data_IF_385045589133
#
_entry.id   IF_385045589133
#
_cell.length_a   1.000
_cell.length_b   1.000
_cell.length_c   1.000
_cell.angle_alpha   90.00
_cell.angle_beta   90.00
_cell.angle_gamma   90.00
#
_symmetry.space_group_name_H-M   'P 1'
#
loop_
_entity.id
_entity.type
_entity.pdbx_description
1 polymer ?
#
# COMPACT_ATOMS: atom_id res chain seq x y z
N UNK A 1 46.41 -26.33 23.69
CA UNK A 1 46.00 -25.29 22.82
C UNK A 1 45.81 -25.59 21.32
N UNK A 2 44.80 -26.05 20.49
CA UNK A 2 44.75 -25.80 18.83
C UNK A 2 43.70 -25.83 18.24
N UNK A 3 42.79 -24.62 19.35
CA UNK A 3 41.33 -24.28 18.98
C UNK A 3 41.22 -23.24 18.52
N UNK A 4 41.77 -22.22 18.37
CA UNK A 4 41.51 -20.71 18.30
C UNK A 4 42.06 -20.47 17.15
N UNK A 5 42.83 -20.89 15.56
CA UNK A 5 42.63 -20.98 14.62
C UNK A 5 42.21 -21.27 13.61
N UNK A 6 40.69 -22.15 13.93
CA UNK A 6 40.01 -22.81 12.88
C UNK A 6 38.68 -21.62 12.89
N UNK A 7 38.68 -21.22 13.88
CA UNK A 7 37.56 -19.64 14.40
C UNK A 7 37.92 -18.51 13.46
N UNK A 8 38.92 -18.24 13.42
CA UNK A 8 38.99 -16.72 12.59
C UNK A 8 38.87 -17.11 10.75
N UNK A 9 39.48 -18.80 10.27
CA UNK A 9 38.82 -18.63 9.43
C UNK A 9 37.44 -18.92 8.72
N UNK A 10 36.79 -19.35 9.53
CA UNK A 10 35.21 -19.39 8.77
C UNK A 10 34.69 -17.82 9.18
N UNK A 11 35.36 -16.93 9.74
CA UNK A 11 34.45 -15.67 9.95
C UNK A 11 35.05 -14.72 8.27
N UNK A 12 36.03 -15.20 8.29
CA UNK A 12 36.21 -14.68 6.38
C UNK A 12 35.46 -14.73 5.48
N UNK A 13 35.30 -16.77 5.02
CA UNK A 13 34.72 -16.90 4.49
C UNK A 13 33.12 -16.34 4.55
N UNK A 14 32.35 -15.77 5.42
CA UNK A 14 31.12 -15.02 5.92
C UNK A 14 30.76 -13.85 4.67
N UNK A 15 32.02 -12.78 5.02
CA UNK A 15 32.23 -11.70 4.38
C UNK A 15 31.97 -11.23 3.17
N UNK A 16 32.76 -12.78 2.70
CA UNK A 16 33.04 -12.56 1.26
C UNK A 16 31.89 -13.21 0.02
N UNK A 17 30.69 -13.84 0.67
CA UNK A 17 30.24 -14.27 0.03
C UNK A 17 28.80 -13.63 0.31
N UNK A 18 28.91 -12.10 0.71
CA UNK A 18 28.26 -10.79 1.23
C UNK A 18 28.55 -9.75 0.09
N UNK A 19 29.21 -9.95 -0.82
CA UNK A 19 29.76 -8.77 -1.86
C UNK A 19 29.37 -8.94 -2.88
N UNK A 20 28.26 -9.69 -3.18
CA UNK A 20 27.52 -9.28 -4.72
C UNK A 20 26.04 -9.00 -4.73
N UNK A 21 26.05 -8.79 -3.26
CA UNK A 21 24.16 -7.61 -3.79
C UNK A 21 24.89 -6.35 -4.02
N UNK A 22 25.06 -6.20 -5.28
CA UNK A 22 24.84 -5.72 -6.23
C UNK A 22 23.14 -5.48 -6.47
N UNK A 23 22.42 -4.50 -5.06
CA UNK A 23 21.09 -4.32 -5.67
C UNK A 23 20.72 -2.95 -5.03
N UNK A 24 21.08 -1.81 -5.47
CA UNK A 24 20.73 -0.35 -5.42
C UNK A 24 20.44 -0.24 -3.89
N UNK A 25 20.99 0.83 -3.52
CA UNK A 25 21.10 1.17 -1.80
C UNK A 25 19.34 2.01 -1.81
N UNK A 26 18.81 0.82 -1.55
CA UNK A 26 17.67 1.74 -1.23
C UNK A 26 16.98 2.81 -0.32
N UNK A 27 16.78 3.85 -1.08
CA UNK A 27 16.71 4.84 -0.15
C UNK A 27 15.43 4.36 0.76
N UNK A 28 15.57 4.17 1.98
CA UNK A 28 15.00 3.84 2.92
C UNK A 28 13.75 5.01 3.04
N UNK A 29 12.92 4.82 1.99
CA UNK A 29 11.62 5.95 1.96
C UNK A 29 11.03 5.55 3.43
N UNK A 30 11.48 6.21 4.42
CA UNK A 30 10.70 6.27 5.79
C UNK A 30 9.34 6.71 5.15
N UNK A 31 8.58 5.66 5.65
CA UNK A 31 6.93 5.79 5.42
C UNK A 31 6.96 6.52 6.75
N UNK A 32 6.10 7.78 7.00
CA UNK A 32 5.49 8.37 8.00
C UNK A 32 4.16 7.32 7.81
N UNK A 33 4.53 6.01 8.83
CA UNK A 33 2.93 5.38 8.88
C UNK A 33 2.11 5.87 9.34
N UNK A 34 1.96 6.58 10.21
CA UNK A 34 0.75 7.40 11.13
C UNK A 34 0.19 8.31 10.18
N UNK A 35 0.94 9.48 8.95
CA UNK A 35 0.31 10.49 8.01
C UNK A 35 -0.41 9.25 6.73
N UNK A 36 0.32 8.63 6.40
CA UNK A 36 -0.08 7.55 5.08
C UNK A 36 -1.23 7.01 5.72
N UNK A 37 -1.32 6.43 6.88
CA UNK A 37 -2.20 5.57 7.48
C UNK A 37 -3.68 6.48 7.85
N UNK A 38 -3.42 7.67 8.16
CA UNK A 38 -5.08 8.71 8.28
C UNK A 38 -5.13 9.06 7.26
N UNK A 39 -4.31 8.89 5.97
CA UNK A 39 -4.65 9.31 4.82
C UNK A 39 -5.76 8.36 3.94
N UNK A 40 -5.05 7.27 3.98
CA UNK A 40 -5.87 5.84 3.59
C UNK A 40 -6.76 5.82 3.98
N UNK A 41 -7.02 5.89 5.58
CA UNK A 41 -8.53 5.90 6.17
C UNK A 41 -9.40 7.05 5.95
N UNK A 42 -9.00 8.35 5.52
CA UNK A 42 -9.72 9.09 5.46
C UNK A 42 -10.42 9.00 4.32
N UNK A 43 -9.51 8.28 2.76
CA UNK A 43 -10.21 8.57 1.80
C UNK A 43 -11.32 7.02 1.66
N UNK A 44 -10.78 5.95 2.43
CA UNK A 44 -11.92 5.21 2.59
C UNK A 44 -12.89 4.93 3.65
N UNK A 45 -12.96 6.67 4.54
CA UNK A 45 -13.97 6.91 5.08
C UNK A 45 -15.19 7.60 4.52
N UNK A 46 -14.35 8.94 3.63
CA UNK A 46 -14.97 9.52 2.92
C UNK A 46 -15.76 8.67 1.81
N UNK A 47 -15.61 7.97 0.99
CA UNK A 47 -15.96 7.65 0.43
C UNK A 47 -16.80 6.08 0.42
N UNK A 48 -16.91 5.44 1.10
CA UNK A 48 -17.78 5.00 1.70
C UNK A 48 -19.21 5.43 2.37
N UNK A 49 -18.98 6.73 3.17
CA UNK A 49 -19.87 7.84 3.49
C UNK A 49 -20.89 8.26 2.42
N UNK A 50 -19.89 8.64 1.03
CA UNK A 50 -20.46 9.15 -0.07
C UNK A 50 -21.10 7.85 -1.14
N UNK A 51 -21.29 6.86 -1.00
CA UNK A 51 -21.66 5.49 -1.57
C UNK A 51 -22.72 5.26 -0.68
N UNK A 52 -22.90 5.85 0.51
CA UNK A 52 -24.27 5.70 1.49
C UNK A 52 -25.48 6.67 1.85
N UNK A 53 -24.95 7.74 0.98
CA UNK A 53 -25.48 9.11 1.11
C UNK A 53 -25.89 9.23 -0.39
N UNK A 54 -25.34 8.33 -1.53
CA UNK A 54 -25.68 8.64 -2.58
C UNK A 54 -24.90 9.83 -3.58
N UNK A 55 -23.94 10.48 -2.98
CA UNK A 55 -23.35 11.87 -2.94
C UNK A 55 -22.50 11.62 -4.16
N UNK A 56 -22.81 11.43 -5.56
CA UNK A 56 -22.02 11.39 -6.93
C UNK A 56 -20.91 12.58 -7.04
N UNK A 57 -21.05 13.95 -5.95
CA UNK A 57 -20.23 15.21 -6.68
C UNK A 57 -19.23 14.54 -5.45
N UNK A 58 -19.03 14.39 -4.13
CA UNK A 58 -17.76 14.25 -3.15
C UNK A 58 -17.39 12.59 -3.94
N UNK A 59 -18.18 11.92 -4.55
CA UNK A 59 -17.39 10.65 -5.16
C UNK A 59 -16.24 10.92 -6.53
N UNK A 60 -16.98 11.95 -7.20
CA UNK A 60 -16.21 12.49 -8.20
C UNK A 60 -14.69 12.93 -7.97
N UNK A 61 -15.33 13.88 -6.91
CA UNK A 61 -13.97 15.06 -6.32
C UNK A 61 -12.84 13.68 -5.58
N UNK A 62 -13.25 12.81 -5.03
CA UNK A 62 -12.30 12.18 -4.35
C UNK A 62 -11.55 10.88 -4.88
N UNK A 63 -12.29 10.74 -6.22
CA UNK A 63 -12.20 9.16 -6.35
C UNK A 63 -10.53 9.37 -7.48
N UNK A 64 -10.29 10.51 -8.09
CA UNK A 64 -9.03 10.25 -8.85
C UNK A 64 -7.99 10.52 -7.53
N UNK A 65 -8.09 11.45 -6.80
CA UNK A 65 -7.03 11.48 -5.96
C UNK A 65 -7.07 10.50 -4.74
N UNK A 66 -7.90 9.37 -4.52
CA UNK A 66 -8.18 8.66 -4.06
C UNK A 66 -6.75 7.24 -4.54
N UNK A 67 -7.35 7.35 -5.72
CA UNK A 67 -6.18 6.57 -6.66
C UNK A 67 -5.15 6.77 -6.57
N UNK A 68 -4.86 7.93 -7.25
CA UNK A 68 -3.15 8.54 -7.30
C UNK A 68 -2.53 8.52 -5.08
N UNK A 69 -3.09 8.87 -4.58
CA UNK A 69 -2.62 8.45 -3.21
C UNK A 69 -2.14 7.14 -3.26
N UNK A 70 -3.29 5.92 -3.44
CA UNK A 70 -2.75 4.83 -2.97
C UNK A 70 -1.51 3.95 -3.91
N UNK A 71 -1.76 4.68 -5.67
CA UNK A 71 -0.60 4.26 -6.38
C UNK A 71 0.55 4.89 -6.46
N UNK A 72 0.47 6.00 -5.95
CA UNK A 72 2.03 6.61 -5.16
C UNK A 72 2.22 6.07 -3.74
N UNK A 73 1.64 5.69 -3.03
CA UNK A 73 2.08 5.30 -1.54
C UNK A 73 2.08 3.42 -1.01
N UNK A 74 1.95 2.76 -2.29
CA UNK A 74 1.50 1.66 -2.39
C UNK A 74 2.30 0.51 -1.57
N UNK A 75 3.59 0.72 -1.06
CA UNK A 75 4.41 0.37 -0.59
C UNK A 75 4.32 0.39 1.03
N UNK A 76 4.07 2.16 1.15
CA UNK A 76 3.79 2.64 2.67
C UNK A 76 2.37 2.10 3.33
N UNK A 77 1.55 1.99 2.29
CA UNK A 77 -0.19 1.24 2.65
C UNK A 77 0.18 -0.48 3.18
N UNK A 78 0.86 -0.79 2.16
CA UNK A 78 1.16 -2.29 2.54
C UNK A 78 1.39 -2.49 3.78
N UNK A 79 2.92 -2.09 4.22
CA UNK A 79 3.84 -1.64 5.50
C UNK A 79 2.53 -1.34 6.74
N UNK A 80 1.97 -0.20 6.44
CA UNK A 80 0.70 -0.14 7.12
C UNK A 80 -0.52 -1.16 7.68
N UNK A 81 -0.95 -1.75 6.74
CA UNK A 81 -1.73 -2.83 6.93
C UNK A 81 -1.31 -4.11 7.25
N UNK A 82 -0.35 -4.34 7.44
CA UNK A 82 0.56 -5.54 7.79
C UNK A 82 0.96 -5.26 9.38
N UNK A 83 1.29 -4.22 9.52
CA UNK A 83 1.74 -3.67 10.72
C UNK A 83 0.44 -3.35 11.70
N UNK A 84 -0.32 -2.84 11.30
CA UNK A 84 -1.68 -2.59 11.95
C UNK A 84 -2.34 -3.73 12.89
N UNK A 85 -2.06 -3.97 14.45
CA UNK A 85 -2.60 -5.09 15.13
C UNK A 85 -4.02 -5.30 14.65
N UNK A 86 -4.31 -6.22 14.71
CA UNK A 86 -5.87 -7.25 14.80
C UNK A 86 -6.44 -7.09 13.46
N UNK A 87 -5.83 -6.62 12.31
CA UNK A 87 -5.94 -6.61 10.40
C UNK A 87 -6.06 -8.04 10.14
N UNK A 88 -4.91 -9.30 10.66
CA UNK A 88 -5.24 -10.32 10.59
C UNK A 88 -4.07 -10.36 8.97
N UNK A 89 -3.43 -9.46 8.46
CA UNK A 89 -3.01 -9.40 7.05
C UNK A 89 -1.36 -9.73 7.55
N UNK A 90 -0.79 -10.80 7.39
CA UNK A 90 0.52 -11.04 7.53
C UNK A 90 1.42 -11.00 6.39
N UNK A 91 0.73 -10.60 5.09
CA UNK A 91 2.09 -11.00 4.33
C UNK A 91 1.59 -9.68 2.97
N UNK A 92 2.16 -9.84 2.19
CA UNK A 92 2.32 -8.54 1.53
C UNK A 92 1.31 -8.97 0.23
N UNK A 93 1.10 -10.09 -0.25
CA UNK A 93 0.67 -10.30 -0.99
C UNK A 93 -1.61 -9.78 -0.84
N UNK A 94 -1.74 -10.91 0.21
CA UNK A 94 -2.98 -10.13 1.01
C UNK A 94 -3.13 -8.68 1.05
N UNK A 95 -2.12 -7.82 1.53
CA UNK A 95 -1.83 -6.56 1.33
C UNK A 95 -2.42 -6.26 0.00
N UNK A 96 -1.78 -6.28 -0.88
CA UNK A 96 -1.72 -6.07 -2.21
C UNK A 96 -2.83 -5.95 -3.02
N UNK A 97 -3.25 -7.08 -2.43
CA UNK A 97 -5.27 -7.81 -3.14
C UNK A 97 -5.75 -6.75 -2.29
N UNK A 98 -5.86 -6.63 -1.44
CA UNK A 98 -6.99 -5.39 -0.71
C UNK A 98 -6.94 -4.27 -1.24
N UNK A 99 -5.51 -3.38 -1.22
CA UNK A 99 -5.02 -2.64 -2.05
C UNK A 99 -5.47 -2.17 -3.73
N UNK A 100 -5.60 -3.55 -4.35
CA UNK A 100 -6.23 -3.68 -5.72
C UNK A 100 -7.53 -3.69 -5.64
N UNK A 101 -8.20 -4.23 -4.42
CA UNK A 101 -9.63 -4.79 -4.52
C UNK A 101 -10.28 -3.13 -4.03
N UNK A 102 -9.55 -2.30 -3.47
CA UNK A 102 -9.86 -0.83 -2.82
C UNK A 102 -9.93 -0.25 -4.17
N UNK A 103 -8.56 -0.33 -5.21
CA UNK A 103 -8.65 1.03 -6.42
C UNK A 103 -10.18 -0.17 -7.38
N UNK A 104 -10.34 -0.98 -7.61
CA UNK A 104 -11.44 -1.20 -7.97
C UNK A 104 -12.77 -0.96 -7.88
N UNK A 105 -12.69 -1.03 -6.62
CA UNK A 105 -14.24 -0.63 -5.60
C UNK A 105 -14.21 1.13 -6.46
N UNK A 106 -13.38 1.53 -6.25
CA UNK A 106 -13.06 2.95 -6.86
C UNK A 106 -13.53 3.65 -7.73
N UNK A 107 -13.17 2.94 -8.44
CA UNK A 107 -13.14 3.14 -10.10
C UNK A 107 -14.79 2.39 -10.83
N UNK A 108 -14.99 1.69 -9.79
CA UNK A 108 -16.27 0.91 -10.21
C UNK A 108 -17.63 1.87 -9.76
N UNK A 109 -17.42 2.54 -8.77
CA UNK A 109 -18.64 3.62 -7.97
C UNK A 109 -18.06 4.72 -8.85
N UNK A 110 -17.37 5.26 -8.79
CA UNK A 110 -17.36 6.42 -9.88
C UNK A 110 -17.72 6.15 -11.62
N UNK A 111 -17.80 5.42 -11.93
CA UNK A 111 -18.11 4.86 -13.27
C UNK A 111 -19.63 5.16 -12.80
N UNK A 112 -20.21 4.56 -12.06
CA UNK A 112 -21.46 4.35 -11.84
C UNK A 112 -22.07 5.65 -11.63
N UNK A 113 -22.12 6.49 -10.75
CA UNK A 113 -22.24 8.05 -10.52
C UNK A 113 -22.20 8.83 -12.18
N UNK A 114 -21.02 8.35 -13.02
CA UNK A 114 -21.15 9.09 -14.30
C UNK A 114 -22.29 8.46 -14.99
N UNK A 115 -22.70 7.20 -14.97
CA UNK A 115 -23.76 6.78 -16.43
C UNK A 115 -25.01 7.37 -15.72
N UNK A 116 -25.33 7.43 -14.72
CA UNK A 116 -26.69 7.90 -13.65
C UNK A 116 -26.64 9.07 -14.00
N UNK A 117 -25.48 10.17 -14.06
CA UNK A 117 -26.01 11.28 -14.34
C UNK A 117 -25.68 11.94 -16.08
N UNK A 118 -25.01 10.60 -16.97
CA UNK A 118 -25.77 11.16 -18.60
C UNK A 118 -27.09 10.92 -18.52
N UNK A 119 -27.33 11.86 -19.79
CA UNK A 119 -28.98 12.38 -20.08
C UNK A 119 -29.15 10.97 -20.69
N UNK A 120 -30.60 10.29 -19.83
CA UNK A 120 -31.08 9.10 -20.57
C UNK A 120 -31.27 9.47 -21.98
N UNK A 121 -30.34 8.74 -22.76
CA UNK A 121 -30.83 8.67 -24.32
C UNK A 121 -32.08 7.86 -24.79
N UNK A 122 -33.25 9.41 -25.09
CA UNK A 122 -34.78 9.06 -25.15
C UNK A 122 -34.63 8.89 -26.77
#
# INVERSE_FOLDING_TARGET
MKTTIYTLLFSMVCLYIFSSCNTEESKVTTCDQNGIGEQYQFYRNILTEAVKLSDCETIQDYSEEAITFISENQNCIIIYLVLQEGNNIDDEQTANKIINEMKVDIINIQYSCEIDNLPSSQ
#
